data_IF_159507985027
#
_entry.id   IF_159507985027
#
_cell.length_a   1.000
_cell.length_b   1.000
_cell.length_c   1.000
_cell.angle_alpha   90.00
_cell.angle_beta   90.00
_cell.angle_gamma   90.00
#
_symmetry.space_group_name_H-M   'P 1'
#
loop_
_entity.id
_entity.type
_entity.pdbx_description
1 polymer ?
#
# COMPACT_ATOMS: atom_id res chain seq x y z
N UNK A 1 -20.60 -2.39 -7.21
CA UNK A 1 -19.47 -1.71 -6.78
C UNK A 1 -18.56 -2.57 -5.92
N UNK A 2 -18.50 -4.13 -5.07
CA UNK A 2 -17.16 -4.08 -4.84
C UNK A 2 -15.99 -4.41 -5.62
N UNK A 3 -16.63 -4.59 -6.91
CA UNK A 3 -15.11 -5.13 -7.91
C UNK A 3 -14.16 -3.85 -8.04
N UNK A 4 -14.98 -2.63 -8.13
CA UNK A 4 -14.61 -1.20 -8.33
C UNK A 4 -13.52 -0.57 -6.96
N UNK A 5 -14.32 -1.14 -6.01
CA UNK A 5 -13.73 -0.20 -4.45
C UNK A 5 -12.57 -1.62 -4.38
N UNK A 6 -12.29 -2.78 -4.88
CA UNK A 6 -10.97 -3.61 -4.26
C UNK A 6 -10.06 -2.89 -5.19
N UNK A 7 -10.51 -2.72 -6.90
CA UNK A 7 -9.28 -2.19 -7.69
C UNK A 7 -8.81 -1.11 -7.55
N UNK A 8 -9.70 0.15 -7.16
CA UNK A 8 -9.15 1.48 -6.02
C UNK A 8 -7.98 0.95 -5.53
N UNK A 9 -8.53 0.52 -4.02
CA UNK A 9 -7.21 -0.17 -2.86
C UNK A 9 -6.55 -1.07 -3.20
N UNK A 10 -6.45 -1.56 -4.56
CA UNK A 10 -5.45 -2.40 -4.92
C UNK A 10 -4.22 -1.27 -5.52
N UNK A 11 -4.57 -0.38 -6.56
CA UNK A 11 -4.06 0.59 -6.94
C UNK A 11 -3.39 1.85 -6.23
N UNK A 12 -4.23 1.83 -4.96
CA UNK A 12 -3.40 2.89 -3.93
C UNK A 12 -2.30 2.28 -3.03
N UNK A 13 -2.71 0.64 -2.97
CA UNK A 13 -1.41 -0.14 -2.36
C UNK A 13 0.03 -0.22 -2.90
N UNK A 14 -0.32 -0.43 -4.26
CA UNK A 14 0.46 -0.16 -4.98
C UNK A 14 1.52 0.97 -5.45
N UNK A 15 0.60 1.84 -5.53
CA UNK A 15 1.27 3.57 -5.44
C UNK A 15 2.04 3.76 -3.92
N UNK A 16 1.35 3.17 -2.89
CA UNK A 16 1.97 3.63 -1.70
C UNK A 16 3.07 2.68 -1.68
N UNK A 17 3.27 1.54 -1.77
CA UNK A 17 4.64 0.68 -1.77
C UNK A 17 5.57 1.38 -3.01
N UNK A 18 5.38 1.93 -3.84
CA UNK A 18 6.32 2.41 -4.83
C UNK A 18 6.82 3.95 -3.92
N UNK A 19 5.87 4.55 -3.15
CA UNK A 19 6.40 5.66 -2.37
C UNK A 19 7.38 5.30 -1.68
N UNK A 20 7.35 4.76 -0.67
CA UNK A 20 7.03 3.81 0.40
C UNK A 20 8.81 3.17 0.43
N UNK A 21 9.03 2.16 -1.01
CA UNK A 21 10.48 2.03 -0.95
C UNK A 21 11.10 3.26 -1.26
N UNK A 22 10.45 4.27 -2.62
CA UNK A 22 11.43 5.27 -3.53
C UNK A 22 11.94 5.89 -2.00
N UNK A 23 11.39 5.96 -0.73
CA UNK A 23 11.85 6.94 0.31
C UNK A 23 12.77 6.35 1.26
N UNK A 24 12.47 4.78 1.40
CA UNK A 24 13.46 3.80 2.02
C UNK A 24 14.72 4.16 1.44
N UNK A 25 14.91 3.85 0.43
CA UNK A 25 16.35 3.89 -0.68
C UNK A 25 16.65 5.24 0.24
N UNK A 26 16.61 6.05 0.60
CA UNK A 26 16.93 7.13 0.75
C UNK A 26 17.25 7.68 2.61
N UNK A 27 17.42 6.22 3.26
CA UNK A 27 17.36 6.28 4.77
C UNK A 27 18.86 6.72 5.42
N UNK A 28 19.54 6.35 4.29
CA UNK A 28 21.02 7.24 5.06
C UNK A 28 21.12 8.78 5.07
N UNK A 29 20.83 9.44 4.12
CA UNK A 29 20.68 10.90 3.47
C UNK A 29 19.29 11.53 4.23
N UNK A 30 18.15 10.86 4.65
CA UNK A 30 17.08 11.56 4.86
C UNK A 30 16.33 10.64 6.04
N UNK A 31 16.33 10.18 7.13
CA UNK A 31 16.18 9.01 7.90
C UNK A 31 14.77 9.79 8.17
N UNK A 32 14.00 10.87 8.09
CA UNK A 32 12.46 11.36 8.70
C UNK A 32 11.95 10.38 7.04
N UNK A 33 12.69 11.21 6.10
CA UNK A 33 12.32 10.70 4.67
C UNK A 33 11.86 9.17 4.84
N UNK A 34 12.88 8.40 5.47
CA UNK A 34 12.34 6.96 5.45
C UNK A 34 11.26 6.90 6.39
N UNK A 35 11.49 7.15 7.81
CA UNK A 35 9.80 7.07 8.52
C UNK A 35 9.13 7.56 7.58
N UNK A 36 8.69 8.51 7.10
CA UNK A 36 7.61 8.72 6.32
C UNK A 36 7.17 7.48 4.88
N UNK A 37 8.43 6.83 4.50
CA UNK A 37 8.26 5.34 3.79
C UNK A 37 8.38 4.65 4.22
N UNK A 38 8.43 3.93 5.32
CA UNK A 38 7.94 2.89 6.48
C UNK A 38 6.61 3.01 6.42
N UNK A 39 5.87 4.47 6.98
CA UNK A 39 4.23 4.53 7.36
C UNK A 39 3.51 4.38 5.41
N UNK A 40 4.46 4.69 4.65
CA UNK A 40 3.47 4.44 2.98
C UNK A 40 3.78 3.34 2.99
N UNK A 41 4.63 2.13 3.40
CA UNK A 41 5.16 1.22 3.01
C UNK A 41 3.49 0.19 3.83
N UNK A 42 3.09 0.38 4.77
CA UNK A 42 2.32 -0.35 6.13
C UNK A 42 0.57 0.23 5.34
N UNK A 43 0.78 1.38 5.12
CA UNK A 43 -0.30 1.86 4.32
C UNK A 43 -0.90 0.84 3.28
N UNK A 44 0.48 0.90 2.51
CA UNK A 44 0.23 -0.24 1.14
C UNK A 44 -0.28 -1.53 1.36
N UNK A 45 0.15 -2.14 2.27
CA UNK A 45 0.05 -3.25 2.21
C UNK A 45 -1.48 -3.40 3.39
N UNK A 46 -1.89 -2.71 3.96
CA UNK A 46 -3.06 -2.45 4.28
C UNK A 46 -4.05 -2.26 3.35
N UNK A 47 -3.97 -1.61 2.60
CA UNK A 47 -5.00 -1.28 1.17
C UNK A 47 -4.95 -2.74 0.31
N UNK A 48 -3.91 -3.25 0.31
CA UNK A 48 -3.36 -4.55 -0.86
C UNK A 48 -4.28 -5.80 -0.26
N UNK A 49 -4.21 -5.69 1.19
CA UNK A 49 -5.07 -6.74 2.38
C UNK A 49 -6.50 -6.56 1.53
N UNK A 50 -6.83 -5.53 1.95
CA UNK A 50 -8.46 -4.78 1.80
C UNK A 50 -9.12 -5.09 0.53
N UNK A 51 -8.37 -5.12 0.02
CA UNK A 51 -8.41 -5.58 -1.64
C UNK A 51 -8.24 -6.91 -2.20
N UNK A 52 -7.31 -7.46 -0.99
CA UNK A 52 -7.55 -8.99 -1.21
C UNK A 52 -9.13 -9.78 -0.80
N UNK A 53 -9.21 -9.28 0.59
CA UNK A 53 -10.10 -9.83 1.45
C UNK A 53 -11.72 -9.55 0.97
N UNK A 54 -11.81 -8.28 -0.18
CA UNK A 54 -12.56 -7.98 -0.87
C UNK A 54 -13.06 -8.86 -1.97
N UNK A 55 -12.13 -9.36 -2.61
CA UNK A 55 -12.23 -10.25 -3.89
C UNK A 55 -12.31 -11.75 -3.29
N UNK A 56 -11.65 -12.17 -1.91
CA UNK A 56 -12.10 -13.49 -1.84
C UNK A 56 -13.01 -13.75 -0.53
N UNK A 57 -13.92 -12.89 -0.44
CA UNK A 57 -14.96 -12.98 0.76
C UNK A 57 -15.75 -12.97 -0.42
N UNK A 58 -15.80 -13.56 -2.01
CA UNK A 58 -16.61 -13.93 -2.80
C UNK A 58 -17.21 -16.09 -2.86
N UNK A 59 -16.12 -16.62 -2.05
CA UNK A 59 -16.39 -17.84 -1.45
C UNK A 59 -16.72 -18.58 -0.86
N UNK A 60 -18.46 -17.69 -0.19
CA UNK A 60 -19.62 -18.04 -0.05
C UNK A 60 -20.86 -17.87 -0.40
#
# INVERSE_FOLDING_TARGET
MKTFFSLVNFVIGILALLIGFGNLLFLSNNPTGAAAGAAATVVGVAFLWVATAAMFNRSE
#
